data_IF_705295518525
#
_entry.id   IF_705295518525
#
_cell.length_a   1.000
_cell.length_b   1.000
_cell.length_c   1.000
_cell.angle_alpha   90.00
_cell.angle_beta   90.00
_cell.angle_gamma   90.00
#
_symmetry.space_group_name_H-M   'P 1'
#
loop_
_entity.id
_entity.type
_entity.pdbx_description
1 polymer ?
#
# COMPACT_ATOMS: atom_id res chain seq x y z
N UNK A 1 15.89 7.51 -17.62
CA UNK A 1 14.55 7.50 -17.76
C UNK A 1 14.02 6.77 -16.45
N UNK A 2 12.91 6.70 -15.98
CA UNK A 2 11.57 6.14 -14.84
C UNK A 2 11.24 5.21 -15.51
N UNK A 3 11.67 3.71 -15.04
CA UNK A 3 10.76 2.46 -15.45
C UNK A 3 9.60 2.97 -15.43
N UNK A 4 7.95 2.43 -16.51
CA UNK A 4 6.91 3.03 -16.36
C UNK A 4 6.35 2.07 -15.43
N UNK A 5 7.06 0.50 -14.95
CA UNK A 5 6.67 -0.07 -13.61
C UNK A 5 6.87 0.42 -11.99
N UNK A 6 7.77 1.41 -11.81
CA UNK A 6 7.69 2.36 -10.77
C UNK A 6 6.94 3.23 -10.58
N UNK A 7 5.85 3.71 -11.80
CA UNK A 7 5.21 4.57 -11.64
C UNK A 7 3.89 4.47 -10.98
N UNK A 8 3.72 5.43 -9.88
CA UNK A 8 2.22 5.26 -8.87
C UNK A 8 1.75 6.71 -8.75
N UNK A 9 0.14 6.68 -9.45
CA UNK A 9 -0.04 8.52 -9.12
C UNK A 9 -0.78 8.38 -7.89
N UNK A 10 -0.65 8.75 -6.84
CA UNK A 10 -1.13 8.75 -5.48
C UNK A 10 -1.51 10.38 -5.71
N UNK A 11 -3.51 10.31 -5.30
CA UNK A 11 -4.28 11.27 -5.41
C UNK A 11 -5.34 11.07 -4.36
N UNK A 12 -5.54 12.56 -3.36
CA UNK A 12 -6.39 12.70 -2.46
C UNK A 12 -7.16 13.64 -2.73
N UNK A 13 -8.29 13.69 -2.39
CA UNK A 13 -9.32 14.62 -3.03
C UNK A 13 -10.22 15.23 -2.05
N UNK A 14 -10.93 16.10 -1.67
CA UNK A 14 -11.93 16.79 -0.79
C UNK A 14 -11.60 18.21 -0.98
N UNK A 15 -12.63 19.02 0.00
CA UNK A 15 -13.25 20.26 -0.25
C UNK A 15 -11.61 21.40 0.26
N UNK A 16 -11.11 20.54 1.13
CA UNK A 16 -9.05 21.10 1.59
C UNK A 16 -8.15 21.19 0.28
N UNK A 17 -8.54 21.11 -0.60
CA UNK A 17 -8.19 20.87 -1.79
C UNK A 17 -8.31 21.98 -3.38
N UNK A 18 -9.61 22.87 -2.45
CA UNK A 18 -10.21 23.59 -3.75
C UNK A 18 -9.45 24.98 -3.73
N UNK A 19 -9.03 25.52 -2.36
CA UNK A 19 -8.34 26.88 -2.46
C UNK A 19 -7.06 26.79 -1.79
N UNK A 20 -6.66 25.82 -2.84
CA UNK A 20 -5.10 25.87 -2.19
C UNK A 20 -4.69 24.47 -1.70
N UNK A 21 -3.60 23.92 -1.05
CA UNK A 21 -3.23 22.24 -0.74
C UNK A 21 -3.27 22.98 1.35
N UNK A 22 -3.72 22.30 1.86
CA UNK A 22 -3.76 21.79 3.31
C UNK A 22 -2.47 21.17 3.60
N UNK A 23 -0.85 21.66 3.40
CA UNK A 23 -0.10 20.97 3.45
C UNK A 23 0.22 19.80 4.68
N UNK A 24 -0.28 20.13 5.90
CA UNK A 24 -0.52 19.61 6.99
C UNK A 24 -0.40 17.68 6.34
N UNK A 25 -1.97 18.10 6.27
CA UNK A 25 -2.91 16.75 6.17
C UNK A 25 -2.37 16.19 4.91
N UNK A 26 -1.65 16.35 3.93
CA UNK A 26 -1.03 16.36 2.50
C UNK A 26 0.05 15.10 2.91
N UNK A 27 1.20 16.05 3.83
CA UNK A 27 2.16 15.71 4.36
C UNK A 27 2.03 14.38 4.82
N UNK A 28 1.13 14.50 6.09
CA UNK A 28 0.82 13.10 6.55
C UNK A 28 0.52 12.10 6.11
N UNK A 29 -0.53 12.40 4.95
CA UNK A 29 -1.23 11.41 4.33
C UNK A 29 0.15 10.31 3.60
N UNK A 30 0.97 11.41 3.05
CA UNK A 30 2.25 10.97 2.32
C UNK A 30 3.03 10.20 3.40
N UNK A 31 2.95 10.76 4.21
CA UNK A 31 4.26 9.97 5.32
C UNK A 31 3.26 8.22 5.52
N UNK A 32 2.43 8.81 5.86
CA UNK A 32 1.53 6.82 6.25
C UNK A 32 1.73 6.23 5.30
N UNK A 33 1.85 7.04 3.87
CA UNK A 33 1.54 6.17 2.59
C UNK A 33 3.17 5.26 2.38
N UNK A 34 4.67 6.31 2.59
CA UNK A 34 5.44 6.29 2.61
C UNK A 34 5.77 5.26 3.61
N UNK A 35 5.44 5.11 4.52
CA UNK A 35 5.77 4.33 5.56
C UNK A 35 5.18 2.56 5.38
N UNK A 36 3.99 2.37 4.28
CA UNK A 36 3.95 1.40 4.24
C UNK A 36 4.57 0.82 3.03
N UNK A 37 5.18 1.46 2.08
CA UNK A 37 6.05 1.07 0.85
C UNK A 37 7.50 1.07 1.93
N UNK A 38 8.10 1.65 2.61
CA UNK A 38 9.13 1.27 3.70
C UNK A 38 8.91 -0.36 3.91
N UNK A 39 8.05 -0.98 4.57
CA UNK A 39 7.44 -2.11 5.61
C UNK A 39 7.65 -3.22 3.92
N UNK A 40 6.86 -3.16 2.92
CA UNK A 40 6.87 -3.24 2.07
C UNK A 40 8.63 -3.83 1.51
N UNK A 41 8.88 -3.23 1.05
CA UNK A 41 10.64 -3.21 1.10
C UNK A 41 11.37 -4.12 2.29
N UNK A 42 10.99 -3.90 3.71
CA UNK A 42 11.71 -4.63 4.58
C UNK A 42 11.15 -5.79 5.09
N UNK A 43 10.29 -6.21 4.34
CA UNK A 43 9.18 -7.34 4.50
C UNK A 43 10.13 -8.19 3.31
N UNK A 44 10.49 -7.70 2.47
CA UNK A 44 10.70 -8.63 1.12
C UNK A 44 12.49 -8.78 1.35
N UNK A 45 13.48 -7.85 2.03
CA UNK A 45 15.08 -7.85 2.65
C UNK A 45 14.57 -8.91 3.88
N UNK A 46 13.76 -9.56 4.38
CA UNK A 46 13.38 -9.86 5.49
C UNK A 46 14.24 -9.04 7.02
N UNK A 47 14.34 -7.58 6.96
CA UNK A 47 14.63 -6.78 7.74
C UNK A 47 13.40 -6.18 8.72
N UNK A 48 14.00 -5.87 9.65
CA UNK A 48 13.04 -5.13 10.83
C UNK A 48 13.11 -3.67 10.67
N UNK A 49 14.24 -2.92 10.63
CA UNK A 49 13.76 -1.51 10.46
C UNK A 49 15.31 -1.19 9.20
N UNK A 50 14.58 0.18 8.56
CA UNK A 50 15.69 0.90 7.84
C UNK A 50 17.08 1.00 8.79
N UNK A 51 18.28 1.06 7.78
CA UNK A 51 19.35 1.81 7.70
C UNK A 51 19.60 2.90 6.76
N UNK A 52 20.59 3.40 6.83
CA UNK A 52 20.61 4.46 6.21
C UNK A 52 21.49 4.01 5.09
N UNK A 53 22.16 2.73 4.76
CA UNK A 53 22.39 2.38 3.22
C UNK A 53 21.24 1.68 2.58
N UNK A 54 19.97 1.57 3.69
CA UNK A 54 18.13 1.35 2.77
C UNK A 54 18.26 2.74 2.38
N UNK A 55 17.98 3.49 2.70
CA UNK A 55 17.76 4.85 2.65
C UNK A 55 18.60 5.39 1.40
N UNK A 56 19.97 5.10 1.18
CA UNK A 56 20.36 5.33 -0.52
C UNK A 56 20.19 4.40 -1.15
N UNK A 57 19.45 3.41 -0.94
CA UNK A 57 18.74 2.22 -2.04
C UNK A 57 17.23 2.34 -2.27
N UNK A 58 16.58 2.32 -1.27
CA UNK A 58 15.39 2.61 -1.55
C UNK A 58 14.79 4.53 -1.82
N UNK A 59 13.92 5.17 -2.48
CA UNK A 59 13.79 6.08 -2.63
C UNK A 59 12.58 6.06 -3.42
N UNK A 60 11.44 6.86 -2.50
CA UNK A 60 10.27 7.49 -3.07
C UNK A 60 10.21 8.90 -3.52
N UNK A 61 9.86 9.41 -4.63
CA UNK A 61 9.97 10.52 -5.49
C UNK A 61 8.88 11.29 -6.41
N UNK A 62 8.11 12.25 -5.81
CA UNK A 62 7.39 13.20 -6.34
C UNK A 62 8.13 13.94 -7.45
N UNK A 63 7.47 13.35 -8.65
CA UNK A 63 7.59 14.21 -9.85
C UNK A 63 7.32 15.65 -10.24
N UNK A 64 5.54 16.02 -9.94
CA UNK A 64 4.35 16.91 -10.06
C UNK A 64 3.73 16.69 -9.28
N UNK A 65 3.17 18.04 -8.96
CA UNK A 65 1.94 17.94 -8.14
C UNK A 65 0.64 18.96 -8.64
N UNK A 66 -0.31 18.62 -9.46
CA UNK A 66 -1.66 19.07 -9.71
C UNK A 66 -2.56 19.88 -9.39
N UNK A 67 -3.31 20.73 -9.86
CA UNK A 67 -3.88 21.65 -8.79
C UNK A 67 -5.65 20.54 -8.72
N UNK A 68 -6.29 21.51 -8.26
CA UNK A 68 -7.86 20.83 -7.83
C UNK A 68 -8.24 19.49 -7.10
N UNK A 69 -6.97 18.92 -6.80
CA UNK A 69 -6.66 17.50 -5.59
C UNK A 69 -5.56 17.73 -5.39
N UNK A 70 -5.28 16.94 -4.34
CA UNK A 70 -3.74 16.86 -4.34
C UNK A 70 -3.35 15.35 -5.40
N UNK A 71 -2.84 15.57 -6.69
CA UNK A 71 -2.41 14.62 -7.33
C UNK A 71 -1.20 14.42 -7.74
N UNK A 72 -0.29 13.69 -7.29
CA UNK A 72 0.88 13.28 -7.51
C UNK A 72 1.35 12.30 -8.00
N UNK A 73 2.54 11.98 -8.88
CA UNK A 73 3.04 11.07 -9.56
C UNK A 73 4.48 10.53 -8.87
N UNK A 74 4.37 9.46 -8.37
CA UNK A 74 5.98 8.84 -7.28
C UNK A 74 6.27 7.85 -8.08
N UNK A 75 7.51 7.66 -7.91
CA UNK A 75 8.67 6.47 -8.45
C UNK A 75 8.97 6.05 -6.73
N UNK A 76 8.66 4.40 -7.22
CA UNK A 76 10.11 3.66 -6.16
C UNK A 76 10.93 3.36 -7.18
N UNK A 77 11.99 3.54 -6.32
CA UNK A 77 13.31 3.77 -6.89
C UNK A 77 14.44 3.18 -5.98
N UNK A 78 15.32 1.56 -6.79
CA UNK A 78 15.95 0.89 -6.40
C UNK A 78 17.27 1.26 -7.16
N UNK A 79 18.41 1.90 -6.24
CA UNK A 79 19.61 2.29 -6.41
C UNK A 79 20.36 0.71 -6.23
N UNK A 80 20.84 0.16 -7.74
CA UNK A 80 21.91 -0.43 -7.44
C UNK A 80 23.30 0.09 -7.06
N UNK A 81 23.56 0.30 -5.95
CA UNK A 81 25.17 -0.13 -5.79
C UNK A 81 26.04 -0.45 -6.79
N UNK A 82 27.14 -0.43 -7.64
CA UNK A 82 27.93 -1.08 -9.13
C UNK A 82 28.54 -2.07 -8.32
N UNK A 83 28.18 -2.21 -6.86
CA UNK A 83 29.49 -3.51 -6.31
C UNK A 83 28.45 -5.28 -7.11
N UNK A 84 29.16 -5.72 -8.24
CA UNK A 84 28.80 -7.03 -9.06
C UNK A 84 29.03 -7.92 -7.15
N UNK A 85 27.58 -8.29 -6.57
CA UNK A 85 27.06 -9.12 -5.87
C UNK A 85 26.17 -10.17 -5.90
N UNK A 86 26.79 -11.42 -6.42
CA UNK A 86 25.62 -12.94 -6.38
C UNK A 86 24.49 -13.03 -7.23
N UNK A 87 24.46 -13.85 -8.17
CA UNK A 87 23.30 -14.44 -8.64
C UNK A 87 22.32 -14.76 -7.90
N UNK A 88 22.23 -14.91 -6.70
CA UNK A 88 21.31 -15.39 -5.70
C UNK A 88 20.29 -14.40 -5.07
N UNK A 89 20.73 -12.41 -5.27
CA UNK A 89 19.87 -12.46 -4.60
C UNK A 89 18.41 -12.16 -5.35
N UNK A 90 17.01 -12.53 -5.34
CA UNK A 90 16.13 -12.29 -5.61
C UNK A 90 15.70 -11.44 -5.96
N UNK A 91 15.87 -10.59 -7.36
CA UNK A 91 16.03 -9.61 -7.76
C UNK A 91 14.88 -8.90 -7.26
N UNK A 92 15.01 -7.86 -6.14
CA UNK A 92 14.03 -6.94 -5.67
C UNK A 92 14.09 -5.61 -6.78
N UNK A 93 12.73 -5.76 -7.15
CA UNK A 93 12.01 -4.77 -8.19
C UNK A 93 11.09 -3.79 -7.42
N UNK A 94 10.64 -2.21 -7.86
CA UNK A 94 9.48 -1.53 -7.93
C UNK A 94 8.75 -2.11 -7.47
N UNK A 95 8.04 -3.33 -8.45
CA UNK A 95 6.64 -4.20 -8.81
C UNK A 95 6.82 -4.57 -7.51
N UNK A 96 7.77 -5.75 -7.26
CA UNK A 96 7.46 -6.44 -5.95
C UNK A 96 7.14 -5.68 -4.58
N UNK A 97 7.98 -4.53 -4.82
CA UNK A 97 7.30 -3.70 -3.31
C UNK A 97 5.74 -3.00 -3.30
N UNK A 98 5.26 -2.66 -4.49
CA UNK A 98 3.90 -2.18 -4.77
C UNK A 98 3.08 -3.22 -5.05
N UNK A 99 3.60 -4.87 -5.30
CA UNK A 99 2.11 -5.69 -5.23
C UNK A 99 2.31 -5.95 -4.21
N UNK A 100 3.21 -6.17 -2.97
CA UNK A 100 3.14 -6.50 -1.66
C UNK A 100 2.20 -5.40 -0.69
N UNK A 101 2.71 -4.13 -1.38
CA UNK A 101 1.91 -2.71 -0.52
C UNK A 101 0.46 -3.23 -0.97
N UNK A 102 0.09 -3.26 -2.38
CA UNK A 102 -1.42 -3.48 -2.63
C UNK A 102 -2.38 -4.69 -2.56
N UNK A 103 -1.56 -5.64 -2.62
CA UNK A 103 -1.45 -7.07 -1.84
C UNK A 103 -2.26 -7.23 -0.59
N UNK A 104 -1.23 -6.27 0.31
CA UNK A 104 -1.42 -6.26 2.02
C UNK A 104 -2.96 -5.52 2.46
N UNK A 105 -2.96 -4.25 1.40
CA UNK A 105 -4.52 -3.51 1.37
C UNK A 105 -5.65 -3.90 1.26
N UNK A 106 -5.38 -5.09 -0.28
CA UNK A 106 -6.54 -5.95 -0.74
C UNK A 106 -6.92 -6.87 0.37
N UNK A 107 -6.03 -7.51 1.09
CA UNK A 107 -5.99 -8.90 2.23
C UNK A 107 -6.46 -8.31 3.70
N UNK A 108 -6.01 -7.08 3.62
CA UNK A 108 -6.62 -6.15 4.85
C UNK A 108 -8.49 -5.81 4.81
N UNK A 109 -8.63 -5.22 3.83
CA UNK A 109 -10.10 -4.67 3.36
C UNK A 109 -11.21 -5.84 3.45
N UNK A 110 -10.80 -6.81 2.63
CA UNK A 110 -11.23 -8.10 2.60
C UNK A 110 -11.55 -9.59 4.34
N UNK A 111 -10.41 -8.98 4.81
CA UNK A 111 -10.76 -9.58 5.96
C UNK A 111 -11.39 -9.11 7.31
N UNK A 112 -11.06 -7.48 6.75
CA UNK A 112 -12.10 -6.81 7.79
C UNK A 112 -13.73 -6.38 7.74
N UNK A 113 -13.82 -6.49 6.29
CA UNK A 113 -15.48 -6.35 5.72
C UNK A 113 -15.94 -7.53 6.02
N UNK A 114 -15.21 -9.04 5.93
CA UNK A 114 -15.97 -9.86 6.56
C UNK A 114 -16.06 -10.16 7.81
N UNK A 115 -15.13 -9.47 8.84
CA UNK A 115 -15.43 -9.39 10.27
C UNK A 115 -16.61 -8.59 10.47
N UNK A 116 -16.39 -7.37 9.76
CA UNK A 116 -17.77 -6.84 10.00
C UNK A 116 -19.32 -7.38 9.98
N UNK A 117 -19.41 -8.16 9.34
CA UNK A 117 -20.20 -9.10 8.52
C UNK A 117 -20.75 -9.99 9.63
N UNK A 118 -19.33 -10.68 10.83
CA UNK A 118 -19.59 -11.57 11.34
C UNK A 118 -19.35 -12.79 10.86
N UNK A 119 -18.49 -12.96 9.40
CA UNK A 119 -17.86 -13.84 8.69
C UNK A 119 -16.71 -14.57 9.49
N UNK A 120 -16.56 -15.50 9.10
CA UNK A 120 -15.37 -16.29 9.46
C UNK A 120 -14.34 -16.27 8.28
N UNK A 121 -12.80 -15.97 8.18
CA UNK A 121 -12.15 -15.72 7.67
C UNK A 121 -11.10 -17.27 7.85
N UNK A 122 -10.84 -17.74 6.16
CA UNK A 122 -10.23 -19.26 6.42
C UNK A 122 -8.88 -18.74 5.09
N UNK A 123 -7.72 -19.00 5.44
CA UNK A 123 -6.52 -19.44 4.56
C UNK A 123 -6.19 -20.71 4.10
N UNK A 124 -5.97 -20.90 2.70
CA UNK A 124 -5.61 -21.77 2.40
C UNK A 124 -4.83 -22.04 1.16
N UNK A 125 -3.80 -23.19 0.93
CA UNK A 125 -2.97 -23.35 0.17
C UNK A 125 -3.62 -22.99 -1.37
N UNK A 126 -3.34 -22.28 -2.35
CA UNK A 126 -3.98 -22.37 -3.51
C UNK A 126 -3.25 -23.67 -4.51
N UNK A 127 -2.33 -24.17 -4.25
CA UNK A 127 -1.94 -25.20 -5.49
C UNK A 127 -0.61 -24.46 -6.23
N UNK A 128 -0.81 -23.33 -5.80
CA UNK A 128 0.57 -22.60 -6.53
C UNK A 128 1.81 -21.97 -5.59
N UNK A 129 3.45 -22.16 -5.62
CA UNK A 129 4.40 -21.92 -5.10
C UNK A 129 3.66 -20.56 -4.51
N UNK A 130 4.07 -20.41 -3.36
CA UNK A 130 4.06 -18.68 -2.76
C UNK A 130 2.85 -18.22 -2.92
N UNK A 131 1.75 -18.69 -3.13
CA UNK A 131 0.23 -18.14 -2.68
C UNK A 131 -0.92 -19.14 -2.49
N UNK A 132 -1.43 -18.07 -1.90
CA UNK A 132 -2.65 -18.40 -0.67
C UNK A 132 -3.85 -17.83 -1.19
N UNK A 133 -4.84 -19.09 -0.99
CA UNK A 133 -6.35 -18.64 -0.93
C UNK A 133 -6.71 -18.27 0.33
N UNK A 134 -7.68 -16.51 0.41
CA UNK A 134 -8.23 -16.34 1.43
C UNK A 134 -9.69 -16.31 1.40
N UNK A 135 -10.18 -16.75 1.99
CA UNK A 135 -11.74 -16.98 1.12
C UNK A 135 -12.37 -16.55 2.82
N UNK A 136 -13.56 -15.44 2.19
CA UNK A 136 -14.46 -15.28 3.44
C UNK A 136 -15.79 -16.11 3.15
N UNK A 137 -16.46 -16.31 4.58
CA UNK A 137 -18.07 -16.61 4.81
C UNK A 137 -18.79 -17.92 3.57
N UNK A 138 -19.71 -17.87 3.94
CA UNK A 138 -21.08 -18.33 3.04
C UNK A 138 -21.02 -18.51 1.48
N UNK A 139 -20.47 -17.03 1.23
CA UNK A 139 -20.25 -16.80 -0.42
C UNK A 139 -19.30 -17.29 -1.09
N UNK A 140 -18.01 -17.87 -0.43
CA UNK A 140 -17.12 -18.12 -0.46
C UNK A 140 -16.23 -17.23 -1.34
N UNK A 141 -16.25 -15.87 -1.31
CA UNK A 141 -15.40 -14.99 -2.08
C UNK A 141 -13.99 -15.49 -1.70
N UNK A 142 -12.92 -15.40 -2.70
CA UNK A 142 -11.82 -15.93 -2.95
C UNK A 142 -10.84 -14.41 -3.25
N UNK A 143 -10.01 -14.29 -2.63
CA UNK A 143 -8.58 -12.97 -3.14
C UNK A 143 -7.60 -14.08 -2.83
N UNK A 144 -6.98 -14.00 -3.94
CA UNK A 144 -5.63 -14.73 -3.78
C UNK A 144 -4.33 -13.28 -4.10
N UNK A 145 -3.76 -13.71 -2.52
CA UNK A 145 -2.28 -13.16 -2.08
C UNK A 145 -0.84 -14.23 -2.35
N UNK A 146 -0.11 -13.42 -2.32
CA UNK A 146 1.53 -14.02 -2.00
C UNK A 146 1.37 -14.69 -0.62
N UNK A 147 2.41 -14.95 0.00
CA UNK A 147 2.23 -16.22 1.18
C UNK A 147 3.18 -14.56 1.87
N UNK A 148 3.90 -14.32 1.69
CA UNK A 148 4.63 -13.03 2.52
C UNK A 148 3.40 -12.09 2.68
N UNK A 149 2.75 -11.23 1.82
CA UNK A 149 1.70 -10.66 2.20
C UNK A 149 1.03 -10.82 3.58
N UNK A 150 0.90 -11.85 4.14
CA UNK A 150 0.52 -12.02 5.54
C UNK A 150 1.67 -11.59 6.63
N UNK A 151 3.05 -11.76 6.28
CA UNK A 151 4.27 -11.43 7.15
C UNK A 151 3.99 -9.74 6.93
N UNK A 152 3.81 -8.87 6.07
CA UNK A 152 3.68 -7.87 5.52
C UNK A 152 2.76 -7.25 6.48
N UNK A 153 1.70 -7.58 6.11
CA UNK A 153 0.27 -7.02 6.82
C UNK A 153 0.56 -6.98 8.66
N UNK A 154 0.99 -8.08 9.15
CA UNK A 154 1.02 -7.92 10.12
C UNK A 154 2.68 -7.04 11.47
N UNK A 155 3.03 -6.27 10.04
CA UNK A 155 3.52 -5.38 10.34
C UNK A 155 3.20 -3.91 9.98
N UNK A 156 2.87 -3.95 8.79
CA UNK A 156 1.77 -3.07 8.33
C UNK A 156 0.72 -2.24 8.80
N UNK A 157 -0.23 -3.24 9.26
CA UNK A 157 -1.32 -2.99 10.01
C UNK A 157 -1.84 -2.09 10.39
N UNK A 158 -1.05 -0.67 11.06
CA UNK A 158 -1.00 -0.25 12.11
C UNK A 158 -0.82 1.76 10.90
N UNK A 159 0.19 1.07 9.75
CA UNK A 159 0.29 2.41 8.98
C UNK A 159 -0.82 2.36 7.82
N UNK A 160 -1.59 1.32 8.10
CA UNK A 160 -2.47 1.20 6.88
C UNK A 160 -4.00 2.06 7.92
N UNK A 161 -3.68 1.73 9.25
CA UNK A 161 -5.09 2.28 9.98
C UNK A 161 -4.81 3.56 10.38
N UNK A 162 -3.35 4.04 10.33
CA UNK A 162 -3.19 5.17 10.25
C UNK A 162 -3.20 6.70 9.16
N UNK A 163 -2.95 5.64 8.10
CA UNK A 163 -3.33 6.45 6.50
C UNK A 163 -4.76 6.06 5.97
N UNK A 164 -5.91 5.13 6.74
CA UNK A 164 -7.20 5.40 7.01
C UNK A 164 -7.61 6.26 7.32
N UNK A 165 -7.78 6.57 7.98
CA UNK A 165 -7.60 7.62 9.50
C UNK A 165 -7.63 8.69 8.93
N UNK A 166 -6.13 9.25 8.16
CA UNK A 166 -6.84 10.41 7.20
C UNK A 166 -8.04 10.87 6.54
N UNK A 167 -8.52 9.75 6.23
CA UNK A 167 -9.84 10.06 5.71
C UNK A 167 -11.07 10.88 6.85
N UNK A 168 -11.11 12.12 6.16
CA UNK A 168 -12.17 13.07 7.38
C UNK A 168 -12.61 13.87 6.43
N UNK A 169 -14.14 13.23 6.04
CA UNK A 169 -15.11 14.37 5.23
C UNK A 169 -15.51 15.98 6.42
N UNK A 170 -15.21 15.64 7.32
CA UNK A 170 -15.51 17.08 8.91
C UNK A 170 -14.18 17.85 8.64
N UNK A 171 -13.21 17.39 7.79
CA UNK A 171 -11.40 18.09 7.81
C UNK A 171 -11.84 18.03 6.53
N UNK A 172 -12.50 17.83 5.26
CA UNK A 172 -12.57 17.69 3.95
C UNK A 172 -11.68 17.29 2.98
N UNK A 173 -11.27 15.74 3.78
CA UNK A 173 -10.75 15.09 2.85
C UNK A 173 -11.50 13.65 2.96
N UNK A 174 -12.12 13.52 1.67
CA UNK A 174 -12.85 12.42 0.70
C UNK A 174 -12.61 11.09 0.55
N UNK A 175 -11.36 11.39 0.01
CA UNK A 175 -10.78 10.09 -0.74
C UNK A 175 -9.31 10.29 -0.83
N UNK A 176 -8.58 9.09 -0.36
CA UNK A 176 -6.87 8.77 -0.95
C UNK A 176 -7.35 7.14 -2.05
N UNK A 177 -6.35 7.85 -2.95
CA UNK A 177 -6.08 7.12 -3.93
C UNK A 177 -4.35 6.60 -4.40
N UNK A 178 -3.99 5.29 -4.45
CA UNK A 178 -2.74 5.29 -5.00
C UNK A 178 -2.53 4.03 -5.83
N UNK A 179 -2.63 4.17 -7.40
CA UNK A 179 -2.87 3.14 -8.12
C UNK A 179 -1.44 3.63 -9.44
N UNK A 180 -1.05 2.06 -9.86
CA UNK A 180 -0.22 2.52 -10.54
C UNK A 180 -0.79 2.94 -12.49
N UNK A 181 0.00 3.62 -12.89
CA UNK A 181 -0.66 4.21 -14.56
C UNK A 181 -1.32 3.68 -15.57
N UNK A 182 -1.12 2.04 -15.20
CA UNK A 182 -1.25 1.46 -15.86
C UNK A 182 -1.93 -0.03 -15.66
N UNK A 183 -2.56 0.03 -14.70
CA UNK A 183 -3.27 -0.76 -13.86
C UNK A 183 -4.62 -0.13 -13.77
N UNK A 184 -5.53 -1.23 -14.37
CA UNK A 184 -6.81 -1.05 -13.81
C UNK A 184 -7.76 -1.22 -12.80
N UNK A 185 -6.86 -2.24 -11.93
CA UNK A 185 -7.64 -2.40 -11.37
C UNK A 185 -6.80 -2.70 -9.73
N UNK A 186 -5.20 -2.54 -9.94
CA UNK A 186 -4.32 -2.94 -8.36
C UNK A 186 -4.20 -1.57 -7.97
N UNK A 187 -4.96 -1.36 -7.10
CA UNK A 187 -4.25 0.00 -6.01
C UNK A 187 -4.66 -0.06 -4.66
N UNK A 188 -4.85 1.28 -3.80
CA UNK A 188 -5.05 1.70 -2.49
C UNK A 188 -6.42 2.64 -2.86
N UNK A 189 -7.48 2.44 -2.80
CA UNK A 189 -8.93 2.92 -2.33
C UNK A 189 -9.21 3.59 -1.40
N UNK A 190 -9.49 4.56 -0.26
CA UNK A 190 -9.63 4.69 0.62
C UNK A 190 -10.44 5.66 0.56
N UNK A 191 -12.19 5.23 1.36
CA UNK A 191 -13.17 6.48 1.32
C UNK A 191 -13.41 6.27 2.67
N UNK A 192 -14.82 6.68 2.90
CA UNK A 192 -15.40 6.82 4.01
C UNK A 192 -15.80 5.12 4.24
N UNK A 193 -16.22 4.32 2.98
CA UNK A 193 -16.59 3.10 3.15
C UNK A 193 -15.37 2.19 4.03
N UNK A 194 -14.36 2.42 3.15
CA UNK A 194 -13.17 1.06 3.86
C UNK A 194 -13.13 1.62 5.12
N UNK A 195 -12.80 2.82 5.64
CA UNK A 195 -12.52 3.65 6.55
C UNK A 195 -13.44 2.72 7.80
N UNK A 196 -14.08 2.49 7.60
CA UNK A 196 -15.20 1.80 8.58
C UNK A 196 -15.06 0.78 8.87
N UNK A 197 -14.49 -0.07 8.29
CA UNK A 197 -14.14 -1.82 8.72
C UNK A 197 -12.85 -1.59 9.46
N UNK A 198 -11.93 -0.51 9.65
CA UNK A 198 -10.77 -0.63 10.43
C UNK A 198 -10.85 0.16 11.52
N UNK A 199 -12.14 0.84 11.63
CA UNK A 199 -12.84 0.96 13.17
C UNK A 199 -13.62 0.07 14.16
N UNK A 200 -14.15 -1.58 13.15
CA UNK A 200 -14.55 -2.22 14.23
C UNK A 200 -14.08 -3.18 14.40
N UNK A 201 -12.60 -3.69 13.87
CA UNK A 201 -11.77 -4.92 13.82
C UNK A 201 -10.83 -5.01 14.72
N UNK A 202 -10.48 -5.69 15.81
CA UNK A 202 -10.08 -6.64 16.19
C UNK A 202 -9.22 -7.26 15.25
N UNK A 203 -8.35 -7.02 14.80
CA UNK A 203 -6.97 -7.67 14.14
C UNK A 203 -6.16 -8.56 14.89
#
# INVERSE_FOLDING_TARGET
>A
MVQNDSLITFKMTGTQFEDGFNLYYMLKALGDFHTIIDKSYLTIKNKKKMSEKDREILRLRAFSFEKGSFVTNLSIDILAATQVVLPYFLSLTPKEIWEIATQGYKYLTFVLEAFSRNEKVRIESSGQDNVVNVINGSDNQIIQIHEQTLVFVQRAVGDYENLVNNINPKHGINQIQAYQKNSNSKGINITDYEKSFFKGGRL
#
